data_IF_114853284998
#
_entry.id   IF_114853284998
#
_cell.length_a   1.000
_cell.length_b   1.000
_cell.length_c   1.000
_cell.angle_alpha   90.00
_cell.angle_beta   90.00
_cell.angle_gamma   90.00
#
_symmetry.space_group_name_H-M   'P 1'
#
loop_
_entity.id
_entity.type
_entity.pdbx_description
1 polymer ?
#
# COMPACT_ATOMS: atom_id res chain seq x y z
N UNK A 1 -67.96 52.74 6.17
CA UNK A 1 -67.27 52.38 7.64
C UNK A 1 -66.42 51.55 6.87
N UNK A 2 -65.02 51.64 6.94
CA UNK A 2 -64.16 50.52 6.46
C UNK A 2 -63.41 49.94 7.15
N UNK A 3 -62.78 48.74 6.48
CA UNK A 3 -61.38 48.24 7.29
C UNK A 3 -62.22 46.41 7.47
N UNK A 4 -61.52 45.29 6.71
CA UNK A 4 -60.27 45.26 6.26
C UNK A 4 -60.07 43.61 5.93
N UNK A 5 -59.89 43.31 4.97
CA UNK A 5 -59.82 41.79 4.25
C UNK A 5 -58.54 41.53 5.13
N UNK A 6 -58.26 40.41 5.92
CA UNK A 6 -57.38 39.31 6.42
C UNK A 6 -57.37 37.96 6.52
N UNK A 7 -56.81 37.70 4.85
CA UNK A 7 -56.67 36.87 4.33
C UNK A 7 -55.94 35.99 5.43
N UNK A 8 -55.87 35.12 5.97
CA UNK A 8 -54.58 34.51 6.89
C UNK A 8 -54.25 33.50 5.76
N UNK A 9 -52.62 33.41 5.33
CA UNK A 9 -52.63 32.73 4.44
C UNK A 9 -52.10 31.13 5.06
N UNK A 10 -53.44 30.40 4.80
CA UNK A 10 -53.54 29.18 5.49
C UNK A 10 -52.61 28.41 4.32
N UNK A 11 -51.44 28.06 5.11
CA UNK A 11 -50.29 27.25 3.70
C UNK A 11 -50.83 25.81 4.02
N UNK A 12 -51.54 25.40 2.68
CA UNK A 12 -51.89 24.47 1.68
C UNK A 12 -50.59 23.95 1.80
N UNK A 13 -49.88 23.12 2.29
CA UNK A 13 -48.72 22.16 1.72
C UNK A 13 -49.46 20.83 1.17
N UNK A 14 -49.72 20.69 -0.25
CA UNK A 14 -49.82 19.73 -1.22
C UNK A 14 -49.25 18.74 -0.43
N UNK A 15 -49.84 17.50 -0.58
CA UNK A 15 -49.53 16.12 0.10
C UNK A 15 -48.65 15.48 -0.56
N UNK A 16 -48.52 15.73 -2.15
CA UNK A 16 -47.77 15.67 -2.75
C UNK A 16 -46.10 15.85 -2.85
N UNK A 17 -46.13 17.09 -2.43
CA UNK A 17 -44.89 18.07 -1.92
C UNK A 17 -44.08 17.40 -0.62
N UNK A 18 -45.03 17.06 0.09
CA UNK A 18 -44.82 16.52 1.15
C UNK A 18 -43.89 14.99 0.88
N UNK A 19 -44.19 14.26 0.12
CA UNK A 19 -44.25 13.36 0.11
C UNK A 19 -42.97 13.51 -0.87
N UNK A 20 -42.81 14.04 -1.90
CA UNK A 20 -41.49 13.84 -2.71
C UNK A 20 -40.35 14.61 -1.75
N UNK A 21 -40.89 15.91 -1.35
CA UNK A 21 -39.66 15.99 -0.03
C UNK A 21 -39.34 15.05 1.43
N UNK A 22 -40.28 14.11 1.60
CA UNK A 22 -39.94 12.81 3.11
C UNK A 22 -39.26 11.92 1.45
N UNK A 23 -39.71 12.01 0.75
CA UNK A 23 -38.13 11.00 -0.04
C UNK A 23 -37.25 11.24 -0.42
N UNK A 24 -36.70 12.38 -0.82
CA UNK A 24 -35.63 13.61 -1.10
C UNK A 24 -34.62 12.90 0.54
N UNK A 25 -35.78 13.49 1.64
CA UNK A 25 -34.49 13.41 2.96
C UNK A 25 -34.10 11.97 3.17
N UNK A 26 -35.17 11.32 2.76
CA UNK A 26 -35.00 9.95 2.84
C UNK A 26 -33.73 9.07 2.50
N UNK A 27 -33.79 9.69 0.85
CA UNK A 27 -32.70 9.25 -0.47
C UNK A 27 -31.24 9.91 0.23
N UNK A 28 -31.39 11.17 0.95
CA UNK A 28 -30.38 11.66 1.26
C UNK A 28 -29.60 11.38 2.28
N UNK A 29 -30.46 10.28 3.41
CA UNK A 29 -29.88 9.91 5.05
C UNK A 29 -29.16 8.33 4.45
N UNK A 30 -30.48 8.09 3.58
CA UNK A 30 -29.49 6.41 3.14
C UNK A 30 -28.04 6.76 2.17
N UNK A 31 -28.38 7.63 1.66
CA UNK A 31 -26.68 8.47 1.26
C UNK A 31 -25.67 8.57 2.19
N UNK A 32 -26.01 9.27 3.31
CA UNK A 32 -25.42 9.72 4.10
C UNK A 32 -25.15 8.59 5.06
N UNK A 33 -25.99 7.45 5.22
CA UNK A 33 -25.62 6.24 6.10
C UNK A 33 -24.50 5.44 5.33
N UNK A 34 -24.74 5.07 3.76
CA UNK A 34 -23.88 4.40 2.98
C UNK A 34 -22.49 5.27 3.00
N UNK A 35 -22.56 6.48 2.76
CA UNK A 35 -20.92 7.23 2.57
C UNK A 35 -20.32 6.81 4.31
N UNK A 36 -21.13 6.97 5.55
CA UNK A 36 -20.42 7.08 6.75
C UNK A 36 -19.88 5.71 7.24
N UNK A 37 -21.02 4.43 6.45
CA UNK A 37 -20.66 3.36 6.88
C UNK A 37 -19.26 2.64 6.01
N UNK A 38 -19.04 3.24 4.60
CA UNK A 38 -17.98 2.86 4.30
C UNK A 38 -16.35 3.61 4.39
N UNK A 39 -16.70 4.82 4.87
CA UNK A 39 -15.72 5.74 5.20
C UNK A 39 -15.51 5.64 6.72
N UNK A 40 -16.07 5.44 7.46
CA UNK A 40 -15.99 4.83 9.46
C UNK A 40 -15.38 3.79 9.48
N UNK A 41 -13.97 3.60 10.07
CA UNK A 41 -13.24 2.38 10.12
C UNK A 41 -13.78 2.08 11.71
N UNK A 42 -14.98 1.03 11.60
CA UNK A 42 -15.35 0.28 12.55
C UNK A 42 -14.04 -0.83 13.31
N UNK A 43 -14.00 -0.72 14.70
CA UNK A 43 -13.18 -1.62 15.41
C UNK A 43 -13.81 -3.05 15.40
N UNK A 44 -12.75 -4.36 15.64
CA UNK A 44 -13.15 -5.51 16.23
C UNK A 44 -14.21 -5.73 16.87
N UNK A 45 -14.76 -4.28 17.41
CA UNK A 45 -16.04 -4.47 18.21
C UNK A 45 -17.18 -3.84 17.79
N UNK A 46 -17.13 -3.41 16.53
CA UNK A 46 -18.34 -3.20 15.41
C UNK A 46 -18.48 -1.59 16.47
N UNK A 47 -17.66 -0.78 16.89
CA UNK A 47 -17.76 0.97 17.70
C UNK A 47 -16.78 1.54 16.31
N UNK A 48 -17.20 2.91 16.19
CA UNK A 48 -16.50 3.62 15.08
C UNK A 48 -15.10 3.96 16.29
N UNK A 49 -13.98 4.01 15.80
CA UNK A 49 -12.97 4.63 16.64
C UNK A 49 -12.48 6.14 15.56
N UNK A 50 -12.20 6.77 16.30
CA UNK A 50 -12.02 8.22 16.02
C UNK A 50 -10.92 7.84 16.31
N UNK A 51 -9.71 7.36 15.07
CA UNK A 51 -9.05 7.53 14.62
C UNK A 51 -8.25 9.48 14.12
N UNK A 52 -7.41 9.38 15.22
CA UNK A 52 -6.88 10.76 14.89
C UNK A 52 -6.19 10.72 13.67
N UNK A 53 -6.04 11.63 12.64
CA UNK A 53 -5.33 11.02 11.46
C UNK A 53 -4.08 11.13 11.96
N UNK A 54 -3.30 11.09 12.47
CA UNK A 54 -1.81 10.71 12.85
C UNK A 54 -1.55 9.34 13.26
N UNK A 55 -2.68 8.64 14.54
CA UNK A 55 -2.80 7.22 14.34
C UNK A 55 -3.11 6.37 13.09
N UNK A 56 -4.38 6.85 12.30
CA UNK A 56 -4.01 6.25 11.43
C UNK A 56 -3.33 6.37 9.98
N UNK A 57 -2.53 7.38 9.85
CA UNK A 57 -1.47 7.41 9.39
C UNK A 57 -0.23 6.56 9.45
N UNK A 58 -0.33 6.29 10.78
CA UNK A 58 0.90 5.00 11.57
C UNK A 58 0.62 4.09 10.76
N UNK A 59 -0.86 3.49 11.55
CA UNK A 59 -1.37 1.91 10.45
C UNK A 59 -1.45 1.74 9.25
N UNK A 60 -2.11 2.93 8.45
CA UNK A 60 -2.00 3.17 7.21
C UNK A 60 -0.38 2.62 6.85
N UNK A 61 0.48 3.16 7.03
CA UNK A 61 2.09 3.21 6.78
C UNK A 61 2.19 1.75 7.28
N UNK A 62 2.28 1.30 8.17
CA UNK A 62 2.83 -0.07 8.65
C UNK A 62 1.94 -0.77 8.30
N UNK A 63 0.43 -0.64 7.60
CA UNK A 63 0.14 -2.12 6.45
C UNK A 63 1.04 -2.20 5.05
N UNK A 64 1.05 -0.77 4.97
CA UNK A 64 1.77 -0.73 3.77
C UNK A 64 2.99 -1.49 3.59
N UNK A 65 4.12 -1.13 5.05
CA UNK A 65 5.09 -1.76 5.01
C UNK A 65 5.49 -3.38 5.39
N UNK A 66 4.20 -3.89 5.80
CA UNK A 66 4.18 -5.45 6.48
C UNK A 66 3.45 -5.99 4.49
N UNK A 67 3.15 -5.02 3.39
CA UNK A 67 2.84 -5.34 2.07
C UNK A 67 3.94 -5.58 1.26
N UNK A 68 5.17 -4.45 1.47
CA UNK A 68 6.46 -4.03 1.52
C UNK A 68 7.35 -5.52 1.16
N UNK A 69 7.13 -5.95 2.66
CA UNK A 69 8.09 -7.04 3.21
C UNK A 69 7.98 -8.00 2.36
N UNK A 70 6.55 -8.49 2.12
CA UNK A 70 6.26 -9.76 1.71
C UNK A 70 6.13 -9.31 0.05
N UNK A 71 6.31 -8.08 -0.23
CA UNK A 71 6.74 -8.26 -1.99
C UNK A 71 8.54 -8.49 -1.88
N UNK A 72 9.08 -8.05 -1.30
CA UNK A 72 10.72 -8.06 -1.15
C UNK A 72 10.94 -9.51 -0.95
N UNK A 73 9.86 -11.24 -0.07
CA UNK A 73 9.80 -11.90 -0.21
C UNK A 73 9.67 -12.81 -1.65
N UNK A 74 8.57 -11.73 -2.45
CA UNK A 74 8.58 -12.25 -3.72
C UNK A 74 9.79 -12.11 -4.37
N UNK A 75 10.39 -11.07 -4.19
CA UNK A 75 11.39 -10.33 -5.03
C UNK A 75 12.55 -11.64 -4.66
N UNK A 76 12.53 -11.61 -3.73
CA UNK A 76 14.12 -12.57 -3.33
C UNK A 76 14.02 -13.67 -3.88
N UNK A 77 12.44 -14.76 -4.17
CA UNK A 77 12.49 -16.14 -4.74
C UNK A 77 12.82 -15.84 -6.46
N UNK A 78 12.36 -14.69 -6.69
CA UNK A 78 12.59 -13.97 -8.27
C UNK A 78 14.57 -14.24 -8.74
N UNK A 79 14.83 -13.40 -7.59
CA UNK A 79 16.15 -13.37 -8.05
C UNK A 79 16.78 -14.88 -7.91
N UNK A 80 16.81 -15.72 -6.91
CA UNK A 80 17.03 -16.77 -6.51
C UNK A 80 16.71 -17.32 -7.87
N UNK A 81 16.02 -17.57 -8.48
CA UNK A 81 15.48 -18.12 -9.88
C UNK A 81 16.07 -17.45 -10.65
N UNK A 82 16.54 -16.74 -10.81
CA UNK A 82 17.76 -16.17 -11.76
C UNK A 82 19.22 -16.76 -11.85
N UNK A 83 19.57 -16.63 -10.12
CA UNK A 83 20.88 -16.67 -9.94
C UNK A 83 21.16 -18.49 -10.03
N UNK A 84 19.68 -19.42 -9.79
CA UNK A 84 19.78 -20.62 -10.03
C UNK A 84 19.66 -21.27 -11.40
N UNK A 85 19.16 -20.32 -12.39
CA UNK A 85 18.85 -20.85 -13.91
C UNK A 85 20.20 -21.21 -14.37
N UNK A 86 20.38 -22.77 -14.46
CA UNK A 86 21.34 -23.46 -15.54
C UNK A 86 21.32 -22.48 -16.66
N UNK A 87 22.71 -22.58 -17.24
CA UNK A 87 23.02 -21.71 -18.41
C UNK A 87 22.58 -22.52 -19.71
N UNK A 88 21.71 -23.80 -19.51
CA UNK A 88 21.88 -24.73 -20.47
C UNK A 88 20.40 -24.61 -21.30
N UNK A 89 19.48 -23.52 -20.48
CA UNK A 89 18.12 -22.66 -21.01
C UNK A 89 17.81 -22.01 -22.44
N UNK A 90 17.26 -21.82 -22.71
CA UNK A 90 17.28 -20.37 -23.52
C UNK A 90 17.67 -18.69 -22.78
N UNK A 91 18.88 -18.61 -23.13
CA UNK A 91 18.93 -16.92 -23.12
C UNK A 91 18.24 -16.36 -22.91
N UNK A 92 17.57 -16.16 -23.73
CA UNK A 92 16.78 -14.97 -24.33
C UNK A 92 15.79 -14.86 -22.85
N UNK A 93 14.86 -15.83 -22.68
CA UNK A 93 14.10 -16.18 -21.94
C UNK A 93 14.82 -15.46 -20.49
N UNK A 94 16.17 -16.50 -19.92
CA UNK A 94 16.81 -15.60 -18.78
C UNK A 94 16.83 -14.66 -18.39
N UNK A 95 17.04 -13.54 -19.75
CA UNK A 95 17.28 -12.61 -20.01
C UNK A 95 15.96 -11.61 -19.79
N UNK A 96 15.13 -11.95 -20.04
CA UNK A 96 14.00 -11.34 -19.68
C UNK A 96 13.52 -11.31 -18.40
N UNK A 97 13.17 -12.44 -17.79
CA UNK A 97 13.45 -12.50 -16.49
C UNK A 97 13.98 -12.02 -15.45
N UNK A 98 15.31 -12.21 -15.68
CA UNK A 98 15.90 -10.88 -14.88
C UNK A 98 16.09 -9.36 -15.29
N UNK A 99 15.55 -8.84 -16.30
CA UNK A 99 15.12 -7.66 -16.82
C UNK A 99 13.63 -7.47 -15.51
N UNK A 100 13.05 -8.32 -15.65
CA UNK A 100 11.13 -8.31 -15.31
C UNK A 100 11.90 -7.85 -13.44
N UNK A 101 12.74 -9.02 -12.96
CA UNK A 101 12.97 -8.85 -11.61
C UNK A 101 13.52 -7.52 -11.41
N UNK A 102 14.69 -6.98 -12.07
CA UNK A 102 15.39 -6.30 -11.92
C UNK A 102 13.96 -4.57 -11.98
N UNK A 103 13.55 -4.46 -12.95
CA UNK A 103 12.40 -3.80 -12.93
C UNK A 103 11.05 -3.68 -11.75
N UNK A 104 10.89 -5.18 -11.04
CA UNK A 104 10.02 -5.01 -9.82
C UNK A 104 10.96 -4.49 -9.06
N UNK A 105 12.20 -4.63 -8.87
CA UNK A 105 13.03 -4.15 -7.40
C UNK A 105 12.97 -2.87 -7.64
N UNK A 106 12.93 -2.29 -8.96
CA UNK A 106 12.72 -0.59 -8.81
C UNK A 106 11.37 -0.01 -8.66
N UNK A 107 10.52 -0.67 -9.35
CA UNK A 107 9.28 -0.11 -9.07
C UNK A 107 8.86 -0.59 -7.27
N UNK A 108 9.49 -1.39 -6.19
CA UNK A 108 9.13 -1.34 -5.10
C UNK A 108 9.72 -0.37 -4.07
N UNK A 109 11.18 -0.12 -4.53
CA UNK A 109 11.96 1.22 -4.42
C UNK A 109 11.52 2.35 -4.69
N UNK A 110 10.94 2.41 -5.53
CA UNK A 110 10.49 3.65 -5.94
C UNK A 110 9.17 3.97 -4.92
N UNK A 111 7.87 3.10 -5.14
CA UNK A 111 6.82 3.21 -4.10
C UNK A 111 7.56 3.06 -2.82
N UNK A 112 8.21 2.79 -2.39
CA UNK A 112 9.36 2.76 -0.58
C UNK A 112 9.29 4.68 -0.86
N UNK A 113 9.99 4.75 -1.45
CA UNK A 113 10.58 6.39 -1.17
C UNK A 113 9.93 7.19 -1.53
N UNK A 114 8.54 7.48 -2.39
CA UNK A 114 7.70 8.07 -2.39
C UNK A 114 6.16 8.06 -1.50
N UNK A 115 6.27 7.03 -0.66
CA UNK A 115 5.34 7.16 0.36
C UNK A 115 5.34 8.01 1.70
N UNK A 116 4.23 8.81 2.06
CA UNK A 116 4.90 9.71 2.83
C UNK A 116 4.28 9.05 4.22
N UNK A 117 5.55 9.14 5.32
CA UNK A 117 6.22 8.13 6.37
C UNK A 117 5.54 9.27 7.52
N UNK A 118 4.81 8.99 8.34
CA UNK A 118 4.84 10.07 9.39
C UNK A 118 5.73 9.93 10.17
N UNK A 119 5.91 11.23 11.17
CA UNK A 119 7.25 11.56 11.81
C UNK A 119 7.90 10.26 12.44
N UNK A 120 6.98 9.69 13.87
CA UNK A 120 7.29 8.81 14.19
C UNK A 120 7.84 7.19 13.41
N UNK A 121 7.65 7.49 11.97
CA UNK A 121 7.65 5.55 11.58
C UNK A 121 9.27 6.36 10.66
N UNK A 122 9.79 7.46 10.57
CA UNK A 122 10.94 7.79 9.64
C UNK A 122 12.37 7.00 9.71
N UNK A 123 12.47 6.53 11.18
CA UNK A 123 13.60 5.31 11.24
C UNK A 123 13.67 4.34 10.49
N UNK A 124 11.85 3.66 10.14
CA UNK A 124 11.74 2.20 10.00
C UNK A 124 11.23 2.64 8.14
N UNK A 125 11.28 3.68 7.95
CA UNK A 125 11.39 4.31 6.47
C UNK A 125 12.79 4.24 6.00
N UNK A 126 13.73 4.61 6.48
CA UNK A 126 15.53 4.86 6.08
C UNK A 126 15.78 2.79 5.79
N UNK A 127 14.91 2.05 7.06
CA UNK A 127 15.80 0.60 7.19
C UNK A 127 14.78 0.04 6.03
N UNK A 128 13.58 0.29 5.86
CA UNK A 128 12.75 0.07 4.49
C UNK A 128 13.36 0.21 2.95
N UNK A 129 13.61 1.79 2.95
CA UNK A 129 13.96 2.01 1.86
C UNK A 129 15.64 1.38 1.84
N UNK A 130 16.58 1.54 2.51
CA UNK A 130 17.90 0.63 2.42
C UNK A 130 17.94 -0.55 2.11
N UNK A 131 16.67 -1.60 2.80
CA UNK A 131 16.76 -2.82 2.28
C UNK A 131 16.24 -2.69 1.05
N UNK A 132 15.09 -1.96 0.46
CA UNK A 132 15.00 -2.23 -1.02
C UNK A 132 15.64 -2.23 -1.85
N UNK A 133 16.12 -1.02 -1.46
CA UNK A 133 17.99 -0.46 -2.71
C UNK A 133 19.00 -1.92 -2.30
N UNK A 134 18.98 -2.55 -1.25
CA UNK A 134 19.91 -3.87 -1.12
C UNK A 134 19.28 -5.26 -2.26
N UNK A 135 18.05 -5.01 -2.20
CA UNK A 135 17.37 -6.08 -3.24
C UNK A 135 17.32 -5.93 -4.69
N UNK A 136 17.46 -4.32 -4.97
CA UNK A 136 17.48 -3.83 -6.30
C UNK A 136 18.81 -3.80 -6.53
N UNK A 137 19.69 -4.14 -5.84
CA UNK A 137 21.98 -4.11 -6.00
C UNK A 137 21.37 -5.91 -6.52
N UNK A 138 21.05 -6.17 -5.79
CA UNK A 138 20.97 -7.98 -5.78
C UNK A 138 20.44 -8.37 -6.98
N UNK A 139 19.11 -7.88 -7.43
CA UNK A 139 18.21 -7.88 -9.07
C UNK A 139 19.46 -7.89 -9.87
N UNK A 140 20.45 -6.59 -9.87
CA UNK A 140 21.11 -5.78 -10.80
C UNK A 140 22.64 -7.10 -10.87
N UNK A 141 22.97 -7.35 -9.90
CA UNK A 141 24.00 -8.22 -9.85
C UNK A 141 23.42 -9.84 -10.18
N UNK A 142 22.12 -10.37 -10.22
CA UNK A 142 21.67 -11.17 -10.86
C UNK A 142 21.71 -10.96 -12.25
N UNK A 143 21.12 -10.19 -13.18
CA UNK A 143 20.96 -9.73 -14.48
C UNK A 143 22.33 -10.02 -15.07
N UNK A 144 23.20 -9.15 -14.63
CA UNK A 144 24.97 -9.22 -14.46
C UNK A 144 25.51 -10.49 -14.83
N UNK A 145 24.98 -11.77 -13.53
CA UNK A 145 25.60 -13.03 -13.86
C UNK A 145 24.47 -13.47 -14.89
N UNK A 146 23.61 -13.37 -15.24
CA UNK A 146 23.19 -13.93 -16.90
C UNK A 146 23.46 -13.03 -17.86
N UNK A 147 23.52 -11.78 -17.87
CA UNK A 147 24.48 -11.25 -18.68
C UNK A 147 25.80 -11.93 -19.28
N UNK A 148 26.76 -12.16 -18.23
CA UNK A 148 27.78 -12.35 -18.49
C UNK A 148 28.41 -13.48 -16.99
N UNK A 149 27.98 -14.88 -17.45
CA UNK A 149 27.92 -16.06 -16.77
C UNK A 149 29.62 -16.50 -16.38
N UNK A 150 30.05 -15.54 -15.20
CA UNK A 150 31.29 -15.71 -15.00
C UNK A 150 30.70 -15.72 -13.45
N UNK A 151 31.36 -17.05 -12.37
CA UNK A 151 31.88 -17.77 -11.35
C UNK A 151 31.30 -16.25 -10.35
N UNK A 152 32.30 -15.51 -10.15
CA UNK A 152 32.34 -14.23 -9.66
C UNK A 152 31.10 -13.79 -9.70
N UNK A 153 30.16 -13.24 -10.80
CA UNK A 153 29.17 -12.59 -10.70
C UNK A 153 28.13 -13.44 -10.07
N UNK A 154 28.04 -14.33 -10.03
CA UNK A 154 27.09 -15.41 -9.43
C UNK A 154 27.52 -15.62 -8.11
N UNK A 155 28.74 -15.10 -7.93
CA UNK A 155 28.68 -15.11 -6.38
C UNK A 155 28.81 -13.83 -5.59
N UNK A 156 29.02 -13.06 -6.70
CA UNK A 156 28.60 -11.24 -6.30
C UNK A 156 27.21 -11.49 -6.00
N UNK A 157 26.21 -11.96 -6.78
CA UNK A 157 24.72 -11.80 -6.77
C UNK A 157 24.32 -12.54 -5.94
N UNK A 158 24.88 -13.77 -5.42
CA UNK A 158 23.98 -14.23 -4.42
C UNK A 158 24.69 -13.60 -2.95
N UNK A 159 26.02 -12.66 -2.89
CA UNK A 159 26.53 -12.30 -1.56
C UNK A 159 25.67 -11.15 -1.61
N UNK A 160 25.02 -10.20 -2.27
CA UNK A 160 23.93 -8.86 -2.52
C UNK A 160 22.94 -9.37 -1.97
N UNK A 161 22.57 -10.84 -2.28
CA UNK A 161 20.85 -11.23 -1.85
C UNK A 161 21.01 -11.70 -0.49
N UNK A 162 21.78 -11.93 0.10
CA UNK A 162 22.32 -12.32 1.61
C UNK A 162 22.32 -11.40 2.58
N UNK A 163 23.08 -10.27 1.72
CA UNK A 163 23.02 -8.82 2.62
C UNK A 163 21.51 -8.00 2.92
N UNK A 164 20.91 -8.12 1.51
CA UNK A 164 19.66 -8.09 1.23
C UNK A 164 18.64 -9.09 2.07
N UNK A 165 18.64 -10.01 2.84
CA UNK A 165 18.15 -10.88 3.32
C UNK A 165 18.31 -10.51 5.19
N UNK A 166 19.48 -9.98 5.11
CA UNK A 166 19.91 -9.31 6.55
C UNK A 166 18.92 -8.42 6.90
N UNK A 167 19.21 -7.17 5.80
CA UNK A 167 17.78 -6.24 6.05
C UNK A 167 16.72 -6.48 6.61
N UNK A 168 15.98 -7.42 5.70
CA UNK A 168 14.83 -7.94 5.54
C UNK A 168 14.55 -8.32 6.86
N UNK A 169 15.37 -9.42 7.41
CA UNK A 169 15.10 -10.03 9.04
C UNK A 169 14.95 -9.11 9.91
N UNK A 170 15.95 -7.80 9.73
CA UNK A 170 15.84 -6.76 10.85
C UNK A 170 14.34 -6.39 10.73
N UNK A 171 13.77 -5.43 9.69
CA UNK A 171 12.85 -5.42 9.61
C UNK A 171 11.64 -6.50 10.21
N UNK A 172 11.81 -7.73 9.68
CA UNK A 172 10.77 -8.58 10.36
C UNK A 172 10.89 -8.62 11.58
N UNK A 173 12.05 -8.30 12.57
CA UNK A 173 11.72 -8.52 13.93
C UNK A 173 11.46 -7.06 14.69
N UNK A 174 11.09 -5.77 13.65
CA UNK A 174 11.20 -4.29 14.56
C UNK A 174 9.76 -4.36 14.75
N UNK A 175 9.85 -4.25 16.19
CA UNK A 175 8.48 -4.67 16.82
C UNK A 175 7.54 -3.33 16.69
N UNK A 176 7.83 -2.21 15.90
CA UNK A 176 7.03 -1.37 15.48
C UNK A 176 6.54 -1.60 14.26
N UNK A 177 6.48 -2.56 13.42
CA UNK A 177 6.01 -3.21 12.52
C UNK A 177 4.89 -3.98 12.93
N UNK A 178 5.46 -4.93 13.83
CA UNK A 178 4.51 -6.08 14.46
C UNK A 178 3.33 -5.86 15.48
N UNK A 179 3.89 -4.43 16.37
CA UNK A 179 2.90 -4.25 17.18
C UNK A 179 1.67 -3.86 16.57
N UNK A 180 0.20 -4.69 17.27
CA UNK A 180 -1.35 -4.93 16.84
C UNK A 180 -1.61 -3.97 18.05
#
# INVERSE_FOLDING_TARGET
MTLNNTHDPEIQISEEKLQKLGLFLFGLTVIFTIIGAVVSPLDTFGKPVLLLPQVKAVEDYRRSAQVWISELTILDGEIVHVIAAEQQGDLFSQSRVAQQTLQHAVELTQKIDRTRVPPIGMGVQEQMLSTSVRYLEAARSALQWVSVPKQKNRDLATQQLEAARQGKSELEKNQWLISR
#
